data_IF_646578205970
#
_entry.id   IF_646578205970
#
_cell.length_a   1.000
_cell.length_b   1.000
_cell.length_c   1.000
_cell.angle_alpha   90.00
_cell.angle_beta   90.00
_cell.angle_gamma   90.00
#
_symmetry.space_group_name_H-M   'P 1'
#
loop_
_entity.id
_entity.type
_entity.pdbx_description
1 polymer ?
#
# COMPACT_ATOMS: atom_id res chain seq x y z
N UNK A 1 -12.90 -2.07 -17.42
CA UNK A 1 -13.67 -3.20 -17.89
C UNK A 1 -14.69 -3.42 -16.27
N UNK A 2 -15.54 -3.59 -16.42
CA UNK A 2 -16.38 -4.01 -15.19
C UNK A 2 -17.20 -5.66 -15.78
N UNK A 3 -17.50 -6.50 -15.06
CA UNK A 3 -18.07 -7.72 -15.21
C UNK A 3 -18.92 -8.05 -13.91
N UNK A 4 -19.75 -8.40 -14.13
CA UNK A 4 -20.67 -9.32 -12.90
C UNK A 4 -20.51 -10.80 -13.02
N UNK A 5 -19.98 -10.92 -11.51
CA UNK A 5 -19.47 -11.85 -11.08
C UNK A 5 -20.27 -12.66 -10.21
N UNK A 6 -20.29 -13.70 -10.17
CA UNK A 6 -21.45 -15.01 -9.41
C UNK A 6 -20.97 -15.01 -7.95
N UNK A 7 -21.82 -14.83 -7.11
CA UNK A 7 -21.30 -15.24 -5.63
C UNK A 7 -21.81 -16.44 -5.50
N UNK A 8 -20.56 -17.16 -4.88
CA UNK A 8 -21.36 -18.77 -4.09
C UNK A 8 -21.05 -18.52 -2.39
N UNK A 9 -21.13 -19.82 -2.11
CA UNK A 9 -20.90 -20.08 -0.81
C UNK A 9 -19.92 -21.56 -0.90
N UNK A 10 -18.52 -21.11 0.01
CA UNK A 10 -17.65 -22.28 0.48
C UNK A 10 -17.80 -22.42 1.68
N UNK A 11 -18.44 -23.54 2.19
CA UNK A 11 -18.98 -23.58 3.46
C UNK A 11 -19.51 -22.80 4.10
N UNK A 12 -18.93 -22.06 5.21
CA UNK A 12 -19.76 -21.09 5.65
C UNK A 12 -19.57 -19.66 5.49
N UNK A 13 -18.44 -19.63 3.98
CA UNK A 13 -18.04 -18.49 3.77
C UNK A 13 -18.52 -17.90 2.39
N UNK A 14 -18.52 -16.75 2.15
CA UNK A 14 -18.68 -16.64 0.66
C UNK A 14 -17.55 -16.20 0.02
N UNK A 15 -17.32 -16.59 -1.60
CA UNK A 15 -16.82 -16.18 -2.52
C UNK A 15 -17.44 -16.02 -3.82
N UNK A 16 -16.51 -15.76 -4.05
CA UNK A 16 -16.29 -14.79 -5.42
C UNK A 16 -15.67 -16.27 -6.93
N UNK A 17 -16.27 -16.02 -8.04
CA UNK A 17 -15.63 -16.77 -8.94
C UNK A 17 -15.40 -15.43 -9.61
N UNK A 18 -13.83 -15.41 -9.79
CA UNK A 18 -13.16 -14.03 -10.58
C UNK A 18 -13.36 -15.13 -11.85
N UNK A 19 -13.68 -13.87 -12.91
CA UNK A 19 -13.61 -13.92 -14.59
C UNK A 19 -12.32 -14.27 -14.79
N UNK A 20 -11.72 -15.09 -16.23
CA UNK A 20 -10.60 -15.52 -16.20
C UNK A 20 -9.91 -13.73 -16.79
N UNK A 21 -10.26 -12.79 -16.90
CA UNK A 21 -9.50 -11.64 -17.57
C UNK A 21 -9.60 -10.92 -16.22
N UNK A 22 -9.83 -11.52 -15.30
CA UNK A 22 -9.69 -10.64 -13.24
C UNK A 22 -8.24 -11.66 -12.64
N UNK A 23 -8.32 -12.89 -13.41
CA UNK A 23 -7.14 -13.85 -12.50
C UNK A 23 -6.16 -13.57 -11.86
N UNK A 24 -5.57 -13.51 -10.70
CA UNK A 24 -4.43 -13.23 -10.38
C UNK A 24 -3.32 -14.27 -10.28
N UNK A 25 -2.02 -14.08 -10.69
CA UNK A 25 -1.01 -14.72 -10.87
C UNK A 25 -0.37 -15.22 -9.52
N UNK A 26 -0.94 -15.20 -8.05
CA UNK A 26 -0.73 -15.31 -6.54
C UNK A 26 -2.21 -16.36 -6.37
N UNK A 27 -1.78 -16.60 -5.04
CA UNK A 27 -2.64 -17.88 -4.33
C UNK A 27 -3.13 -16.50 -3.08
N UNK A 28 -2.81 -15.68 -3.21
CA UNK A 28 -3.36 -14.78 -1.98
C UNK A 28 -3.87 -13.45 -2.49
N UNK A 29 -4.28 -12.69 -2.03
CA UNK A 29 -4.77 -11.20 -2.26
C UNK A 29 -5.37 -10.51 -0.79
N UNK A 30 -4.81 -9.09 -1.10
CA UNK A 30 -5.50 -8.21 0.14
C UNK A 30 -6.48 -8.32 -0.18
N UNK A 31 -7.84 -7.95 0.60
CA UNK A 31 -8.88 -7.72 1.11
C UNK A 31 -8.91 -6.13 1.75
N UNK A 32 -9.68 -5.22 0.98
CA UNK A 32 -9.99 -3.92 2.06
C UNK A 32 -11.14 -3.53 1.09
N UNK A 33 -11.97 -2.89 2.47
CA UNK A 33 -13.01 -1.85 2.21
C UNK A 33 -12.82 -0.31 2.28
N UNK A 34 -13.15 -0.07 0.93
CA UNK A 34 -13.40 1.53 0.57
C UNK A 34 -14.14 2.20 1.67
N UNK A 35 -14.58 3.66 1.34
CA UNK A 35 -14.94 4.20 2.33
C UNK A 35 -16.85 4.49 1.61
N UNK A 36 -16.65 3.72 0.21
CA UNK A 36 -17.93 4.00 -0.53
C UNK A 36 -18.54 2.76 -0.18
N UNK A 37 -17.57 1.20 0.53
CA UNK A 37 -18.06 0.01 0.65
C UNK A 37 -18.04 -0.50 -0.49
N UNK A 38 -16.98 -0.62 -1.14
CA UNK A 38 -16.64 -1.52 -2.32
C UNK A 38 -15.20 -2.23 -1.64
N UNK A 39 -15.44 -3.52 -2.05
CA UNK A 39 -14.73 -4.63 -1.73
C UNK A 39 -13.89 -4.48 -2.92
N UNK A 40 -12.10 -4.21 -2.66
CA UNK A 40 -11.09 -4.07 -3.17
C UNK A 40 -10.34 -4.94 -3.21
N UNK A 41 -9.63 -6.27 -4.17
CA UNK A 41 -8.95 -6.98 -4.00
C UNK A 41 -7.37 -6.71 -5.07
N UNK A 42 -6.54 -6.45 -4.24
CA UNK A 42 -5.15 -6.48 -4.47
C UNK A 42 -4.35 -7.79 -4.51
N UNK A 43 -3.26 -7.76 -5.28
CA UNK A 43 -1.86 -9.00 -5.67
C UNK A 43 -1.74 -8.95 -4.15
N UNK A 44 -1.63 -10.02 -3.82
CA UNK A 44 -0.65 -10.04 -2.87
C UNK A 44 1.01 -10.40 -3.34
N UNK A 45 1.91 -9.95 -2.91
CA UNK A 45 3.40 -9.68 -3.60
C UNK A 45 4.20 -11.28 -2.91
N UNK A 46 4.77 -12.01 -4.17
CA UNK A 46 5.20 -13.42 -3.56
C UNK A 46 6.31 -13.45 -2.34
N UNK A 47 7.25 -11.94 -2.46
CA UNK A 47 7.96 -11.85 -1.36
C UNK A 47 7.15 -10.41 -0.40
N UNK A 48 6.57 -10.71 0.32
CA UNK A 48 5.83 -9.82 1.11
C UNK A 48 6.82 -9.36 2.35
N UNK A 49 7.63 -9.34 2.44
CA UNK A 49 8.96 -8.85 3.54
C UNK A 49 10.24 -8.63 2.48
N UNK A 50 9.56 -8.48 1.13
CA UNK A 50 10.87 -7.94 0.44
C UNK A 50 11.08 -6.61 0.52
N UNK A 51 11.60 -5.17 0.33
CA UNK A 51 12.45 -4.16 0.06
C UNK A 51 12.10 -3.80 -1.17
N UNK A 52 12.45 -4.53 -1.84
CA UNK A 52 12.66 -4.85 -3.57
C UNK A 52 11.67 -3.63 -4.35
N UNK A 53 10.43 -3.66 -4.44
CA UNK A 53 9.63 -2.85 -4.64
C UNK A 53 10.16 -2.14 -3.93
N UNK A 54 9.81 -1.23 -2.90
CA UNK A 54 9.86 0.18 -2.42
C UNK A 54 11.26 0.56 -3.08
N UNK A 55 12.52 -0.07 -3.44
CA UNK A 55 13.90 0.68 -3.71
C UNK A 55 13.58 0.60 -5.07
N UNK A 56 12.77 -0.26 -6.14
CA UNK A 56 12.49 -0.07 -6.98
C UNK A 56 12.10 1.16 -7.71
N UNK A 57 10.83 1.55 -6.65
CA UNK A 57 10.39 2.83 -7.02
C UNK A 57 10.79 3.91 -6.49
N UNK A 58 12.05 3.91 -5.65
CA UNK A 58 12.65 5.03 -4.99
C UNK A 58 13.46 4.71 -6.32
N UNK A 59 14.27 4.28 -6.98
CA UNK A 59 15.26 3.95 -7.80
C UNK A 59 14.54 5.09 -9.22
N UNK A 60 13.30 4.71 -9.43
CA UNK A 60 12.34 5.23 -10.24
C UNK A 60 11.74 6.30 -9.98
N UNK A 61 11.98 6.94 -9.21
CA UNK A 61 11.59 8.29 -8.94
C UNK A 61 12.31 9.75 -9.02
N UNK A 62 12.42 10.52 -10.23
CA UNK A 62 13.00 11.56 -10.17
C UNK A 62 13.23 12.23 -8.85
N UNK A 63 14.63 12.15 -7.93
CA UNK A 63 14.49 13.27 -6.82
C UNK A 63 15.71 14.27 -7.40
N UNK A 64 15.18 15.77 -7.63
CA UNK A 64 16.29 16.53 -7.66
C UNK A 64 17.22 16.97 -6.81
N UNK A 65 18.32 16.72 -7.55
CA UNK A 65 19.97 16.66 -6.98
C UNK A 65 20.00 17.23 -5.14
N UNK A 66 19.09 18.47 -5.47
CA UNK A 66 18.96 19.53 -4.09
C UNK A 66 18.30 19.27 -3.22
N UNK A 67 17.44 18.35 -3.52
CA UNK A 67 16.61 17.71 -2.34
C UNK A 67 17.34 17.51 -1.32
N UNK A 68 16.69 18.14 -0.01
CA UNK A 68 16.96 17.78 1.27
C UNK A 68 18.61 17.89 0.92
N UNK A 69 18.81 19.01 0.92
CA UNK A 69 20.47 19.28 0.72
C UNK A 69 21.20 19.09 1.96
N UNK A 70 22.44 19.39 2.16
CA UNK A 70 23.26 19.56 2.91
C UNK A 70 22.89 20.35 4.36
N UNK A 71 22.55 22.01 3.90
CA UNK A 71 21.83 23.01 4.28
C UNK A 71 21.04 22.35 4.94
N UNK A 72 19.75 21.92 3.85
CA UNK A 72 18.75 21.64 4.56
C UNK A 72 18.31 20.94 5.74
N UNK A 73 19.36 19.63 5.51
CA UNK A 73 19.36 18.44 6.91
C UNK A 73 20.09 18.75 7.99
N UNK A 74 20.70 20.09 7.60
CA UNK A 74 21.58 20.90 9.23
C UNK A 74 20.24 21.97 10.01
N UNK A 75 19.51 20.90 10.48
CA UNK A 75 18.29 21.46 11.21
C UNK A 75 18.44 21.76 12.98
N UNK A 76 19.70 21.79 13.21
CA UNK A 76 19.97 22.06 14.41
C UNK A 76 19.69 21.13 15.39
N UNK A 77 19.55 21.70 16.76
CA UNK A 77 18.88 20.91 18.43
C UNK A 77 17.64 21.54 18.29
N UNK A 78 16.46 21.15 17.84
CA UNK A 78 15.72 21.16 18.79
C UNK A 78 15.83 21.17 20.09
N UNK A 79 15.39 22.35 21.11
CA UNK A 79 15.49 22.27 22.36
C UNK A 79 13.88 22.35 22.47
N UNK A 80 12.86 20.85 22.78
CA UNK A 80 11.66 21.21 23.05
C UNK A 80 11.33 20.69 24.08
N UNK A 81 11.32 20.97 24.97
CA UNK A 81 10.79 20.40 26.37
C UNK A 81 8.85 20.01 25.86
N UNK A 82 8.75 18.46 25.66
CA UNK A 82 7.23 18.35 25.70
C UNK A 82 6.19 18.09 26.91
N UNK A 83 6.82 18.48 28.05
CA UNK A 83 5.82 18.82 29.37
C UNK A 83 6.69 19.97 29.68
N UNK A 84 7.11 20.79 29.09
CA UNK A 84 6.96 22.45 29.73
C UNK A 84 5.46 23.28 29.65
N UNK A 85 4.77 23.93 30.38
CA UNK A 85 3.98 24.28 30.83
C UNK A 85 3.89 25.85 29.94
N UNK A 86 3.37 25.65 29.12
CA UNK A 86 3.20 26.94 27.62
C UNK A 86 2.23 27.72 28.66
N UNK A 87 2.85 29.02 29.18
CA UNK A 87 2.28 30.13 29.44
C UNK A 87 1.52 31.40 28.46
#
# INVERSE_FOLDING_TARGET
MERIAKLFKNGRNQAVRLPVEFEFDTDRVYIRRDREGNVILSKYPAKPDSWAPLLSIIAQTPVPQEFLGAEDRQQGVADRDPFSEEE
#
